data_IF_461217040740
#
_entry.id   IF_461217040740
#
_cell.length_a   1.000
_cell.length_b   1.000
_cell.length_c   1.000
_cell.angle_alpha   90.00
_cell.angle_beta   90.00
_cell.angle_gamma   90.00
#
_symmetry.space_group_name_H-M   'P 1'
#
loop_
_entity.id
_entity.type
_entity.pdbx_description
1 polymer ?
#
# COMPACT_ATOMS: atom_id res chain seq x y z
N UNK A 1 26.99 11.25 2.62
CA UNK A 1 25.32 11.26 1.46
C UNK A 1 25.64 12.84 1.37
N UNK A 2 25.61 14.03 2.27
CA UNK A 2 25.32 15.30 1.47
C UNK A 2 25.89 15.82 0.01
N UNK A 3 27.20 15.08 -0.18
CA UNK A 3 27.67 15.80 -1.55
C UNK A 3 26.74 14.85 -2.47
N UNK A 4 26.51 13.30 -2.15
CA UNK A 4 25.74 12.64 -3.42
C UNK A 4 24.27 13.27 -3.57
N UNK A 5 23.33 13.79 -2.14
CA UNK A 5 22.67 14.50 -2.19
C UNK A 5 22.35 15.23 -3.60
N UNK A 6 23.23 16.68 -2.66
CA UNK A 6 23.42 17.94 -3.91
C UNK A 6 23.75 17.21 -5.52
N UNK A 7 24.31 16.23 -5.56
CA UNK A 7 24.60 15.52 -7.49
C UNK A 7 23.29 15.27 -7.63
N UNK A 8 23.03 14.52 -6.73
CA UNK A 8 21.30 13.34 -6.95
C UNK A 8 20.35 14.61 -7.39
N UNK A 9 19.96 15.99 -6.46
CA UNK A 9 19.20 17.39 -6.72
C UNK A 9 19.69 18.00 -8.23
N UNK A 10 21.38 17.78 -8.29
CA UNK A 10 21.35 19.16 -10.03
C UNK A 10 21.12 18.15 -10.86
N UNK A 11 21.18 16.65 -11.00
CA UNK A 11 20.70 15.53 -11.92
C UNK A 11 19.26 15.91 -12.14
N UNK A 12 18.46 15.90 -11.66
CA UNK A 12 17.30 16.28 -11.12
C UNK A 12 16.44 17.23 -11.96
N UNK A 13 17.38 18.73 -11.66
CA UNK A 13 17.01 19.66 -11.88
C UNK A 13 17.25 19.78 -13.49
N UNK A 14 18.21 18.62 -14.54
CA UNK A 14 18.51 18.70 -15.59
C UNK A 14 17.23 17.80 -16.33
N UNK A 15 16.89 16.94 -15.64
CA UNK A 15 15.72 16.26 -16.42
C UNK A 15 14.68 16.94 -16.43
N UNK A 16 13.77 16.33 -17.88
CA UNK A 16 12.71 17.29 -18.22
C UNK A 16 11.49 16.92 -17.55
N UNK A 17 11.46 15.21 -16.82
CA UNK A 17 10.35 15.62 -16.35
C UNK A 17 10.36 16.02 -14.81
N UNK A 18 11.71 16.41 -14.11
CA UNK A 18 11.51 16.67 -12.85
C UNK A 18 12.21 18.18 -12.43
N UNK A 19 12.37 18.97 -14.02
CA UNK A 19 13.07 20.35 -13.64
C UNK A 19 11.90 20.86 -13.59
N UNK A 20 10.65 20.73 -13.41
CA UNK A 20 9.53 21.80 -13.03
C UNK A 20 9.14 21.82 -11.78
N UNK A 21 10.16 20.79 -10.82
CA UNK A 21 10.05 20.60 -9.26
C UNK A 21 11.16 21.88 -8.27
N UNK A 22 10.34 22.60 -7.64
CA UNK A 22 10.96 23.29 -6.43
C UNK A 22 12.47 22.65 -6.18
N UNK A 23 13.40 23.27 -5.63
CA UNK A 23 15.22 23.07 -4.77
C UNK A 23 14.08 21.53 -3.90
N UNK A 24 12.84 22.05 -2.87
CA UNK A 24 12.52 20.97 -1.81
C UNK A 24 11.87 20.28 -2.14
N UNK A 25 11.09 19.89 -3.13
CA UNK A 25 10.26 18.61 -3.67
C UNK A 25 11.78 18.09 -4.61
N UNK A 26 12.69 18.65 -5.32
CA UNK A 26 13.84 17.53 -5.33
C UNK A 26 14.35 16.58 -4.35
N UNK A 27 14.66 17.81 -3.09
CA UNK A 27 15.52 17.09 -1.83
C UNK A 27 14.15 16.49 -1.70
N UNK A 28 13.58 16.05 -1.21
CA UNK A 28 12.62 15.56 -0.74
C UNK A 28 12.50 13.67 -1.79
N UNK A 29 12.87 13.95 -3.05
CA UNK A 29 12.56 12.76 -4.06
C UNK A 29 14.06 12.52 -3.60
N UNK A 30 14.92 12.88 -3.78
CA UNK A 30 16.28 12.63 -3.50
C UNK A 30 16.39 11.69 -2.23
N UNK A 31 16.08 12.00 -1.03
CA UNK A 31 16.11 11.36 0.27
C UNK A 31 14.92 10.35 0.23
N UNK A 32 13.41 10.50 -0.83
CA UNK A 32 12.90 8.91 -0.83
C UNK A 32 13.87 8.01 -1.71
N UNK A 33 14.51 8.61 -2.86
CA UNK A 33 14.67 7.29 -3.73
C UNK A 33 16.12 6.48 -2.87
N UNK A 34 16.81 7.57 -1.78
CA UNK A 34 17.63 6.93 -0.98
C UNK A 34 17.01 5.61 -0.04
N UNK A 35 15.92 6.05 0.69
CA UNK A 35 15.38 5.02 1.71
C UNK A 35 14.92 3.98 0.60
N UNK A 36 14.13 4.34 -0.53
CA UNK A 36 14.01 2.97 -1.33
C UNK A 36 15.29 2.14 -1.80
N UNK A 37 16.65 2.76 -2.15
CA UNK A 37 17.53 1.92 -2.47
C UNK A 37 18.27 1.17 -1.27
N UNK A 38 18.13 1.82 0.12
CA UNK A 38 18.68 1.21 1.29
C UNK A 38 17.16 0.00 1.95
N UNK A 39 16.51 -0.30 1.57
CA UNK A 39 15.31 -0.84 2.19
C UNK A 39 15.96 -2.48 2.09
N UNK A 40 16.11 -2.89 0.79
CA UNK A 40 16.95 -4.60 1.43
C UNK A 40 17.95 -4.49 1.69
N UNK A 41 19.20 -3.71 2.31
CA UNK A 41 20.29 -3.60 3.01
C UNK A 41 20.42 -3.24 4.12
N UNK A 42 19.58 -2.04 4.53
CA UNK A 42 19.89 -1.14 5.75
C UNK A 42 18.53 -0.87 5.98
N UNK A 43 17.42 -1.40 6.47
CA UNK A 43 16.43 -0.67 7.52
C UNK A 43 16.19 0.31 8.03
N UNK A 44 17.39 0.07 9.09
CA UNK A 44 17.16 1.61 9.73
C UNK A 44 17.85 2.89 9.09
N UNK A 45 18.60 3.06 7.60
CA UNK A 45 18.70 4.22 7.32
C UNK A 45 17.68 4.25 6.16
N UNK A 46 17.19 2.81 5.89
CA UNK A 46 16.08 3.44 4.80
C UNK A 46 14.62 4.38 5.75
N UNK A 47 14.43 4.21 7.26
CA UNK A 47 13.76 4.27 7.85
C UNK A 47 14.01 5.69 7.88
N UNK A 48 15.67 6.13 8.07
CA UNK A 48 15.85 7.39 8.65
C UNK A 48 15.55 8.26 7.23
N UNK A 49 15.90 8.03 6.16
CA UNK A 49 15.70 8.87 5.15
C UNK A 49 14.50 9.12 4.37
N UNK A 50 13.31 7.81 4.59
CA UNK A 50 12.11 8.26 4.03
C UNK A 50 11.11 8.92 5.33
N UNK A 51 11.71 9.26 6.58
CA UNK A 51 11.28 9.86 7.51
C UNK A 51 11.87 11.57 6.97
N UNK A 52 12.63 11.91 6.84
CA UNK A 52 13.22 13.06 6.09
C UNK A 52 12.67 13.56 4.68
N UNK A 53 12.32 13.03 4.11
CA UNK A 53 11.56 13.57 2.82
C UNK A 53 10.31 13.12 3.03
N UNK A 54 9.21 11.88 4.26
CA UNK A 54 7.97 12.85 4.67
C UNK A 54 7.92 14.28 5.54
N UNK A 55 9.17 14.41 6.30
CA UNK A 55 8.94 15.70 7.24
C UNK A 55 9.13 17.07 6.13
N UNK A 56 9.47 17.03 4.98
CA UNK A 56 9.74 18.07 3.97
C UNK A 56 8.54 17.73 3.22
N UNK A 57 8.17 16.72 2.69
CA UNK A 57 6.88 16.34 1.99
C UNK A 57 5.57 17.17 3.03
N UNK A 58 5.37 17.19 4.03
CA UNK A 58 4.36 18.10 4.76
C UNK A 58 4.83 19.04 5.24
N UNK A 59 6.09 19.49 5.10
CA UNK A 59 6.38 21.28 4.98
C UNK A 59 5.56 22.00 3.83
N UNK A 60 5.74 21.30 2.50
CA UNK A 60 5.73 21.69 1.12
C UNK A 60 4.27 21.41 0.57
N UNK A 61 3.45 20.49 0.98
CA UNK A 61 2.69 19.77 0.30
C UNK A 61 1.12 20.35 1.28
N UNK A 62 0.03 20.05 0.81
CA UNK A 62 -1.36 19.92 1.46
C UNK A 62 -1.32 18.75 2.53
N UNK A 63 -1.71 18.36 3.46
CA UNK A 63 -1.60 17.62 4.78
C UNK A 63 -2.40 16.54 4.02
N UNK A 64 -2.67 16.46 3.13
CA UNK A 64 -3.87 15.31 2.82
C UNK A 64 -3.40 15.08 1.12
N UNK A 65 -2.47 15.26 0.80
CA UNK A 65 -1.41 15.11 -0.45
C UNK A 65 -1.36 13.96 -0.28
N UNK A 66 -1.72 12.90 -2.03
CA UNK A 66 -1.34 11.36 -1.68
C UNK A 66 -0.15 11.45 -1.68
N UNK A 67 1.22 11.65 -2.50
CA UNK A 67 2.24 11.99 -1.86
C UNK A 67 2.94 11.26 -0.39
N UNK A 68 2.03 12.15 0.64
CA UNK A 68 2.39 12.13 1.30
C UNK A 68 1.82 10.71 1.85
N UNK A 69 0.48 9.79 1.46
CA UNK A 69 0.23 8.86 1.98
C UNK A 69 1.04 7.82 1.54
N UNK A 70 2.21 7.90 0.14
CA UNK A 70 3.18 7.22 -0.37
C UNK A 70 3.84 7.02 0.85
N UNK A 71 4.08 8.49 1.26
CA UNK A 71 5.53 8.22 2.68
C UNK A 71 5.28 7.60 3.38
N UNK A 72 4.23 7.38 4.25
CA UNK A 72 3.53 6.81 5.09
C UNK A 72 3.14 4.79 4.71
N UNK A 73 2.69 4.45 3.53
CA UNK A 73 2.90 3.58 2.96
C UNK A 73 3.99 2.30 3.02
N UNK A 74 5.08 2.94 2.47
CA UNK A 74 6.83 2.79 2.34
C UNK A 74 7.11 2.23 3.82
N UNK A 75 7.16 3.52 4.56
CA UNK A 75 7.77 3.64 6.20
C UNK A 75 6.51 2.02 6.82
N UNK A 76 5.65 1.84 6.36
CA UNK A 76 4.53 0.96 6.68
C UNK A 76 5.73 -0.74 6.30
N UNK A 77 5.69 -0.56 5.22
CA UNK A 77 6.53 -1.70 4.48
C UNK A 77 7.92 -1.97 5.38
N UNK A 78 8.73 -0.64 5.86
CA UNK A 78 9.93 -0.88 6.05
C UNK A 78 9.49 -1.32 7.60
N UNK A 79 8.50 -1.01 8.55
CA UNK A 79 8.61 -1.09 9.73
C UNK A 79 8.28 -2.59 9.61
N UNK A 80 7.16 -3.28 8.98
CA UNK A 80 7.01 -5.04 8.58
C UNK A 80 7.76 -5.41 8.78
N UNK A 81 8.96 -5.59 7.71
CA UNK A 81 10.23 -5.86 6.98
C UNK A 81 10.87 -5.81 8.49
N UNK A 82 11.50 -4.80 9.15
CA UNK A 82 11.86 -5.31 10.95
C UNK A 82 10.99 -5.66 11.87
N UNK A 83 10.25 -6.49 11.20
CA UNK A 83 9.30 -6.58 12.52
C UNK A 83 8.35 -6.27 13.45
N UNK A 84 8.71 -4.91 13.38
CA UNK A 84 7.38 -3.84 14.48
C UNK A 84 6.14 -3.38 13.32
N UNK A 85 5.73 -4.83 13.53
CA UNK A 85 4.14 -5.47 13.16
C UNK A 85 3.06 -3.94 13.64
N UNK A 86 3.50 -3.54 14.51
CA UNK A 86 1.60 -2.64 15.03
C UNK A 86 2.40 -0.89 14.29
N UNK A 87 3.49 -0.69 14.95
CA UNK A 87 4.33 0.71 13.78
C UNK A 87 3.81 0.54 12.33
N UNK A 88 3.73 -0.65 11.68
CA UNK A 88 3.54 -0.79 10.39
C UNK A 88 2.39 -0.67 10.28
N UNK A 89 1.30 -1.03 10.92
CA UNK A 89 -0.19 -0.79 11.12
C UNK A 89 -0.63 0.71 11.10
N UNK A 90 0.07 1.51 12.22
CA UNK A 90 -0.22 2.77 12.19
C UNK A 90 0.08 3.84 11.32
N UNK A 91 1.37 3.37 9.99
CA UNK A 91 1.84 3.91 9.29
C UNK A 91 0.51 3.47 7.94
N UNK A 92 0.41 2.19 7.73
CA UNK A 92 -0.39 1.85 6.72
C UNK A 92 -2.40 2.52 6.86
N UNK A 93 -2.39 2.88 8.37
CA UNK A 93 -3.80 3.94 8.65
C UNK A 93 -3.68 4.87 7.81
N UNK A 94 -2.65 5.76 8.13
CA UNK A 94 -2.29 7.06 7.93
C UNK A 94 -2.16 7.49 6.77
N UNK A 95 -1.49 6.18 5.68
CA UNK A 95 -2.30 5.92 4.10
C UNK A 95 -3.28 5.76 3.25
N UNK A 96 -4.26 5.21 4.45
CA UNK A 96 -5.36 4.81 4.17
C UNK A 96 -6.23 6.20 4.19
N UNK A 97 -6.07 7.30 5.42
CA UNK A 97 -6.58 8.17 5.87
C UNK A 97 -6.57 9.44 4.60
N UNK A 98 -5.46 8.98 4.02
CA UNK A 98 -4.94 10.19 2.71
C UNK A 98 -5.68 9.61 1.51
N UNK A 99 -5.51 8.10 1.04
CA UNK A 99 -6.26 7.55 -0.03
C UNK A 99 -7.50 7.68 0.14
N UNK A 100 -7.97 7.61 1.12
CA UNK A 100 -9.99 7.47 1.16
C UNK A 100 -9.97 8.67 0.93
N UNK A 101 -9.95 9.69 0.92
CA UNK A 101 -10.00 11.30 0.59
C UNK A 101 -10.26 11.41 -1.05
N UNK A 102 -9.09 10.60 -1.71
CA UNK A 102 -8.93 10.79 -3.09
C UNK A 102 -9.13 10.20 -4.04
N UNK A 103 -9.04 8.57 -3.10
CA UNK A 103 -9.78 7.50 -4.72
C UNK A 103 -11.01 7.58 -5.21
N UNK A 104 -11.71 8.43 -4.71
CA UNK A 104 -13.06 8.53 -5.25
C UNK A 104 -13.58 10.12 -6.67
N UNK A 105 -12.33 11.05 -6.09
CA UNK A 105 -12.47 11.98 -6.73
C UNK A 105 -12.41 11.81 -8.22
N UNK A 106 -13.05 12.53 -9.36
CA UNK A 106 -13.16 12.60 -10.49
C UNK A 106 -11.89 13.13 -11.15
N UNK A 107 -11.01 13.84 -10.47
CA UNK A 107 -10.07 14.31 -10.94
C UNK A 107 -8.85 13.04 -11.20
N UNK A 108 -8.18 12.41 -12.18
CA UNK A 108 -7.74 11.44 -12.43
C UNK A 108 -6.15 11.72 -11.65
N UNK A 109 -5.77 12.03 -10.22
CA UNK A 109 -4.17 12.55 -9.98
C UNK A 109 -3.49 10.97 -10.98
N UNK A 110 -1.80 11.74 -11.03
CA UNK A 110 -1.01 11.23 -11.91
C UNK A 110 -1.04 9.63 -11.19
N UNK A 111 -1.70 9.49 -10.18
CA UNK A 111 -1.26 7.97 -9.18
C UNK A 111 -2.47 6.64 -9.02
N UNK A 112 -2.05 6.00 -9.28
CA UNK A 112 -3.38 4.82 -9.10
C UNK A 112 -3.67 4.75 -7.59
N UNK A 113 -4.33 5.84 -7.03
CA UNK A 113 -4.39 6.26 -5.54
C UNK A 113 -5.83 4.98 -5.09
N UNK A 114 -6.43 4.35 -6.15
CA UNK A 114 -7.61 3.10 -5.49
C UNK A 114 -6.24 1.81 -5.32
N UNK A 115 -5.89 1.38 -6.18
CA UNK A 115 -4.73 0.57 -6.01
C UNK A 115 -3.78 0.63 -5.15
N UNK A 116 -3.26 1.75 -4.94
CA UNK A 116 -2.50 2.07 -3.04
C UNK A 116 -3.47 1.71 -1.77
N UNK A 117 -5.01 2.70 -2.09
CA UNK A 117 -5.99 2.52 -0.79
C UNK A 117 -6.01 0.68 -0.67
N UNK A 118 -6.50 0.08 -1.49
CA UNK A 118 -6.48 -1.67 -1.81
C UNK A 118 -5.46 -2.10 -1.47
N UNK A 119 -3.75 -1.61 -1.64
CA UNK A 119 -2.88 -2.46 -0.79
C UNK A 119 -2.58 -2.31 0.43
N UNK A 120 -2.90 -1.08 0.56
CA UNK A 120 -2.88 -1.14 2.32
C UNK A 120 -3.68 -1.79 2.87
N UNK A 121 -4.69 -2.03 2.75
CA UNK A 121 -5.39 -2.70 3.42
C UNK A 121 -5.46 -4.29 3.23
N UNK A 122 -4.62 -4.41 2.33
CA UNK A 122 -4.00 -6.25 2.59
C UNK A 122 -3.02 -6.05 2.91
N UNK A 123 -2.06 -5.26 3.27
CA UNK A 123 -0.94 -5.27 3.71
C UNK A 123 -0.94 -5.07 5.45
N UNK A 124 -2.19 -4.93 5.64
CA UNK A 124 -2.71 -4.72 7.34
C UNK A 124 -3.11 -6.16 7.34
N UNK A 125 -4.12 -6.44 6.35
CA UNK A 125 -4.35 -7.92 6.52
C UNK A 125 -3.47 -9.10 6.35
N UNK A 126 -2.37 -9.11 5.51
CA UNK A 126 -1.33 -9.76 6.58
C UNK A 126 -0.77 -9.70 7.57
N UNK A 127 -0.78 -8.61 8.02
CA UNK A 127 -0.35 -8.42 9.27
C UNK A 127 -1.17 -9.18 10.46
N UNK A 128 -2.46 -8.82 10.49
CA UNK A 128 -2.79 -9.64 11.20
C UNK A 128 -3.24 -10.97 11.32
N UNK A 129 -3.06 -11.61 9.62
CA UNK A 129 -3.19 -12.94 9.80
C UNK A 129 -1.93 -13.27 10.52
N UNK A 130 -0.28 -12.91 10.15
CA UNK A 130 0.97 -13.01 11.17
C UNK A 130 0.82 -12.96 12.49
N UNK A 131 -0.22 -12.05 13.12
CA UNK A 131 -0.71 -12.11 14.36
C UNK A 131 -2.24 -12.92 14.93
N UNK A 132 -2.86 -13.46 14.10
CA UNK A 132 -3.64 -14.49 14.31
C UNK A 132 -5.05 -13.76 14.30
N UNK A 133 -4.90 -12.66 13.84
CA UNK A 133 -6.59 -12.03 13.82
C UNK A 133 -7.38 -12.08 12.78
N UNK A 134 -7.43 -13.20 12.45
CA UNK A 134 -8.02 -13.80 10.73
C UNK A 134 -9.26 -12.99 10.47
N UNK A 135 -10.36 -12.45 11.56
CA UNK A 135 -11.48 -11.89 11.69
C UNK A 135 -11.13 -10.78 10.42
N UNK A 136 -10.33 -9.45 11.16
CA UNK A 136 -9.52 -8.61 10.94
C UNK A 136 -9.36 -8.53 9.77
N UNK A 137 -8.28 -9.78 9.65
CA UNK A 137 -7.61 -9.59 8.09
C UNK A 137 -8.33 -9.78 7.11
N UNK A 138 -10.29 -10.78 7.39
CA UNK A 138 -11.05 -10.88 6.10
C UNK A 138 -11.46 -9.54 5.98
N UNK A 139 -11.92 -9.04 7.22
CA UNK A 139 -12.89 -7.97 6.67
C UNK A 139 -11.89 -6.50 6.13
N UNK A 140 -10.57 -6.57 6.22
CA UNK A 140 -9.83 -6.14 5.29
C UNK A 140 -9.26 -6.37 4.00
N UNK A 141 -9.42 -7.46 3.91
CA UNK A 141 -8.91 -8.19 2.31
C UNK A 141 -10.53 -8.23 1.45
N UNK A 142 -12.00 -7.82 2.58
CA UNK A 142 -12.88 -7.58 1.50
C UNK A 142 -13.10 -5.91 1.56
N UNK A 143 -12.67 -5.25 2.12
CA UNK A 143 -12.23 -3.85 2.12
C UNK A 143 -11.79 -3.48 0.89
N UNK A 144 -10.41 -4.31 0.70
CA UNK A 144 -9.38 -3.91 -0.46
C UNK A 144 -10.55 -4.29 -1.52
N UNK A 145 -11.12 -5.74 -1.98
CA UNK A 145 -11.48 -5.85 -3.04
C UNK A 145 -13.07 -5.18 -3.25
N UNK A 146 -13.55 -4.27 -2.57
CA UNK A 146 -14.28 -3.61 -2.76
C UNK A 146 -13.93 -2.48 -3.57
N UNK A 147 -12.73 -2.05 -2.99
CA UNK A 147 -12.19 -0.73 -3.77
C UNK A 147 -11.77 -0.91 -5.14
N UNK A 148 -11.54 -2.29 -5.53
CA UNK A 148 -11.09 -2.63 -6.13
C UNK A 148 -11.96 -3.01 -7.59
N UNK A 149 -13.16 -3.10 -7.27
CA UNK A 149 -14.26 -3.61 -7.64
C UNK A 149 -15.26 -2.06 -8.18
N UNK A 150 -14.79 -1.19 -7.61
CA UNK A 150 -15.82 0.28 -8.40
C UNK A 150 -14.77 1.00 -9.13
N UNK A 151 -13.92 -0.06 -10.42
CA UNK A 151 -12.92 0.81 -11.06
C UNK A 151 -12.22 -0.15 -11.99
N UNK A 152 -12.68 -1.49 -12.46
CA UNK A 152 -11.66 -2.19 -13.54
C UNK A 152 -12.71 -2.88 -14.56
N UNK A 153 -12.87 -2.55 -15.72
CA UNK A 153 -12.87 -3.54 -17.02
C UNK A 153 -12.49 -5.02 -16.82
N UNK A 154 -12.10 -5.56 -16.20
CA UNK A 154 -11.10 -7.00 -16.25
C UNK A 154 -12.38 -7.62 -15.16
N UNK A 155 -12.73 -8.81 -15.83
CA UNK A 155 -14.25 -9.32 -15.29
C UNK A 155 -13.99 -9.61 -13.90
N UNK A 156 -14.92 -8.77 -12.66
CA UNK A 156 -14.71 -9.22 -11.28
C UNK A 156 -14.74 -10.23 -10.68
N UNK A 157 -15.31 -11.37 -11.26
CA UNK A 157 -14.95 -12.59 -10.82
C UNK A 157 -14.02 -13.24 -11.11
N UNK A 158 -12.77 -13.09 -11.36
CA UNK A 158 -11.33 -13.49 -11.40
C UNK A 158 -10.39 -13.28 -9.99
N UNK A 159 -10.95 -11.78 -10.39
CA UNK A 159 -9.57 -11.39 -8.84
C UNK A 159 -10.67 -11.82 -7.03
N UNK A 160 -12.21 -11.28 -7.62
CA UNK A 160 -12.74 -12.07 -6.32
C UNK A 160 -12.46 -13.38 -5.80
N UNK A 161 -12.69 -14.58 -6.92
CA UNK A 161 -11.94 -16.04 -6.91
C UNK A 161 -10.63 -15.64 -5.92
N UNK A 162 -9.35 -15.51 -7.07
CA UNK A 162 -8.37 -15.29 -6.20
C UNK A 162 -8.20 -14.65 -4.47
N UNK A 163 -9.49 -13.66 -4.37
CA UNK A 163 -9.08 -13.09 -2.78
C UNK A 163 -9.87 -13.76 -1.96
N UNK A 164 -10.79 -15.06 -2.69
CA UNK A 164 -11.61 -15.60 -1.46
C UNK A 164 -10.66 -17.11 -1.67
N UNK A 165 -9.85 -17.51 -2.88
CA UNK A 165 -9.02 -18.39 -2.67
C UNK A 165 -8.00 -18.45 -1.73
N UNK A 166 -7.14 -17.03 -1.35
CA UNK A 166 -6.34 -16.92 -0.85
C UNK A 166 -6.48 -16.73 1.05
N UNK A 167 -7.67 -16.20 0.69
CA UNK A 167 -8.51 -16.47 2.31
C UNK A 167 -8.75 -17.73 2.77
N UNK A 168 -9.41 -18.58 1.90
CA UNK A 168 -9.66 -20.01 2.22
C UNK A 168 -8.27 -20.61 2.36
N UNK A 169 -7.29 -20.55 1.95
CA UNK A 169 -6.44 -21.40 2.32
C UNK A 169 -5.79 -21.14 3.55
N UNK A 170 -5.66 -19.51 4.17
CA UNK A 170 -5.22 -19.08 5.21
C UNK A 170 -6.62 -19.33 6.84
N UNK A 171 -7.34 -19.67 5.97
CA UNK A 171 -8.33 -20.43 7.09
C UNK A 171 -8.69 -21.80 7.44
N UNK A 172 -7.83 -22.35 6.38
CA UNK A 172 -7.87 -24.18 5.79
C UNK A 172 -7.50 -25.02 7.25
N UNK A 173 -6.51 -23.86 7.87
CA UNK A 173 -5.40 -24.95 8.74
C UNK A 173 -6.24 -24.70 10.36
N UNK A 174 -6.98 -23.81 10.24
CA UNK A 174 -7.98 -23.70 11.46
C UNK A 174 -9.32 -23.40 11.91
N UNK A 175 -9.74 -23.22 10.57
CA UNK A 175 -11.41 -23.34 10.89
C UNK A 175 -12.12 -23.32 9.56
N UNK A 176 -12.16 -24.26 9.32
CA UNK A 176 -12.00 -25.50 7.77
C UNK A 176 -13.87 -25.39 7.86
N UNK A 177 -14.64 -24.87 8.77
CA UNK A 177 -15.99 -24.27 8.13
C UNK A 177 -16.21 -22.73 7.37
N UNK A 178 -15.47 -22.11 8.03
CA UNK A 178 -15.03 -21.09 7.44
C UNK A 178 -14.62 -21.05 6.38
N UNK A 179 -13.60 -21.87 5.87
CA UNK A 179 -12.71 -21.44 4.74
C UNK A 179 -13.65 -22.53 3.67
N UNK A 180 -14.84 -23.15 3.99
CA UNK A 180 -15.64 -24.28 3.41
C UNK A 180 -16.84 -22.80 2.50
N UNK A 181 -17.12 -22.02 3.60
CA UNK A 181 -17.87 -20.80 3.18
C UNK A 181 -17.29 -19.96 2.32
N UNK A 182 -15.90 -19.63 2.60
CA UNK A 182 -14.97 -19.17 0.94
C UNK A 182 -14.91 -19.96 0.08
N UNK A 183 -14.58 -21.18 0.14
CA UNK A 183 -15.09 -22.10 -1.05
C UNK A 183 -16.07 -21.97 -1.90
N UNK A 184 -17.35 -22.10 -1.39
CA UNK A 184 -18.60 -21.70 -1.67
C UNK A 184 -18.59 -20.39 -2.10
N UNK A 185 -18.28 -19.62 -2.04
CA UNK A 185 -18.36 -18.08 -2.51
C UNK A 185 -17.41 -18.25 -4.06
N UNK A 186 -16.57 -18.71 -4.03
CA UNK A 186 -15.07 -19.01 -4.65
C UNK A 186 -16.45 -19.76 -6.32
N UNK A 187 -16.91 -20.75 -5.78
CA UNK A 187 -17.43 -21.67 -6.72
C UNK A 187 -18.92 -20.74 -7.19
N UNK A 188 -19.27 -20.27 -6.38
CA UNK A 188 -20.94 -19.40 -6.92
C UNK A 188 -20.08 -18.63 -7.84
N UNK A 189 -19.12 -17.13 -7.27
CA UNK A 189 -18.60 -16.61 -8.48
C UNK A 189 -18.02 -17.02 -9.72
N UNK A 190 -17.75 -18.11 -9.83
CA UNK A 190 -16.70 -19.11 -11.08
C UNK A 190 -18.33 -19.10 -11.74
N UNK A 191 -19.41 -19.52 -11.62
CA UNK A 191 -20.58 -19.45 -12.39
C UNK A 191 -20.50 -21.11 -12.15
N UNK A 192 -19.71 -22.05 -11.73
CA UNK A 192 -19.93 -23.62 -11.56
C UNK A 192 -20.85 -23.77 -11.06
N UNK A 193 -22.17 -24.16 -11.27
CA UNK A 193 -23.35 -25.06 -10.25
C UNK A 193 -22.75 -26.55 -10.42
N UNK A 194 -22.41 -26.94 -9.26
CA UNK A 194 -22.20 -28.48 -8.84
C UNK A 194 -23.99 -28.45 -8.66
N UNK A 195 -24.86 -28.68 -9.14
CA UNK A 195 -25.95 -29.75 -8.45
C UNK A 195 -25.64 -31.27 -8.01
N UNK A 196 -26.08 -30.89 -7.01
CA UNK A 196 -25.62 -32.59 -6.34
C UNK A 196 -26.62 -33.51 -6.70
#
# INVERSE_FOLDING_TARGET
>A
YDAAVQLRIKALSIDKKTCHLTAKEKEAQVYFDIGEELFATDLDKSLQFSKKSLEIRQQILPVDHVTIGFSHQDMGAAYENKGMLDTAVEHYKKAIEIYEKHAFDKEEYQFNVKELYSQCHVNIARINSRQNKYDNAVELRMKALNIDKKTSQLTTKEKEAQCYFDIGEELYAIDIDRALEFSKKIIRNSGTNFTC
#
